data_IF_234985164109
#
_entry.id   IF_234985164109
#
_cell.length_a   1.000
_cell.length_b   1.000
_cell.length_c   1.000
_cell.angle_alpha   90.00
_cell.angle_beta   90.00
_cell.angle_gamma   90.00
#
_symmetry.space_group_name_H-M   'P 1'
#
loop_
_entity.id
_entity.type
_entity.pdbx_description
1 polymer ?
#
# COMPACT_ATOMS: atom_id res chain seq x y z
N UNK A 1 7.43 36.37 0.03
CA UNK A 1 7.90 35.62 0.19
C UNK A 1 7.71 35.67 1.70
N UNK A 2 6.58 35.21 2.47
CA UNK A 2 6.49 35.02 3.74
C UNK A 2 7.22 34.09 4.65
N UNK A 3 8.23 34.55 5.64
CA UNK A 3 9.35 33.59 5.93
C UNK A 3 8.61 32.71 7.05
N UNK A 4 8.70 31.76 7.18
CA UNK A 4 7.99 30.37 8.04
C UNK A 4 9.01 30.65 9.06
N UNK A 5 8.49 30.83 10.47
CA UNK A 5 8.92 30.74 11.72
C UNK A 5 10.28 29.37 12.07
N UNK A 6 10.52 29.62 12.80
CA UNK A 6 11.15 27.92 13.42
C UNK A 6 10.00 27.33 13.82
N UNK A 7 9.15 27.67 14.63
CA UNK A 7 7.94 26.84 15.14
C UNK A 7 6.97 26.06 13.96
N UNK A 8 6.87 26.90 13.26
CA UNK A 8 6.05 26.34 11.92
C UNK A 8 6.95 25.23 10.91
N UNK A 9 7.89 25.33 10.12
CA UNK A 9 8.99 24.42 10.08
C UNK A 9 9.08 22.97 10.70
N UNK A 10 8.84 23.19 12.20
CA UNK A 10 9.10 21.89 12.82
C UNK A 10 7.51 21.03 12.89
N UNK A 11 6.63 22.21 12.88
CA UNK A 11 5.20 21.61 12.96
C UNK A 11 5.38 21.08 11.14
N UNK A 12 5.51 21.16 10.16
CA UNK A 12 5.60 20.94 8.87
C UNK A 12 6.67 19.44 8.81
N UNK A 13 7.53 19.94 9.59
CA UNK A 13 8.48 18.60 9.45
C UNK A 13 8.05 17.20 9.78
N UNK A 14 6.98 17.80 11.21
CA UNK A 14 6.94 16.18 11.69
C UNK A 14 5.12 16.06 11.14
N UNK A 15 4.56 17.19 10.40
CA UNK A 15 3.17 16.25 9.35
C UNK A 15 4.16 15.31 8.37
N UNK A 16 4.91 16.04 7.83
CA UNK A 16 5.34 15.14 6.51
C UNK A 16 6.30 13.43 6.63
N UNK A 17 6.66 13.78 8.48
CA UNK A 17 7.39 12.43 8.39
C UNK A 17 6.16 11.54 8.83
N UNK A 18 4.87 11.88 9.15
CA UNK A 18 3.50 11.02 10.19
C UNK A 18 3.29 10.48 8.29
N UNK A 19 2.94 11.30 7.56
CA UNK A 19 2.41 11.07 5.99
C UNK A 19 3.44 10.02 5.48
N UNK A 20 4.84 10.27 5.30
CA UNK A 20 5.97 9.35 4.82
C UNK A 20 5.10 8.39 5.84
N UNK A 21 5.19 8.13 7.04
CA UNK A 21 5.09 6.37 7.96
C UNK A 21 3.89 6.08 7.34
N UNK A 22 2.81 6.49 7.20
CA UNK A 22 1.21 5.93 6.76
C UNK A 22 1.60 5.55 5.36
N UNK A 23 2.33 6.05 4.61
CA UNK A 23 2.54 5.56 3.46
C UNK A 23 3.58 4.37 3.58
N UNK A 24 4.68 4.40 3.92
CA UNK A 24 5.61 3.17 4.40
C UNK A 24 4.62 1.84 5.33
N UNK A 25 3.81 2.33 5.48
CA UNK A 25 2.65 1.32 6.42
C UNK A 25 1.81 0.76 5.69
N UNK A 26 1.70 1.26 4.32
CA UNK A 26 1.02 0.42 3.30
C UNK A 26 1.80 -0.77 2.78
N UNK A 27 0.92 -2.09 2.92
CA UNK A 27 1.53 -3.54 2.46
C UNK A 27 1.36 -3.54 1.19
N UNK A 28 2.20 -4.05 -0.07
CA UNK A 28 1.29 -4.55 -1.26
C UNK A 28 0.96 -6.24 -0.73
N UNK A 29 -0.10 -6.35 -0.49
CA UNK A 29 -1.07 -7.88 -0.27
C UNK A 29 -1.36 -7.83 -1.33
N UNK A 30 -2.07 -9.60 -1.52
CA UNK A 30 -2.61 -9.80 -2.86
C UNK A 30 -4.16 -9.71 -2.64
N UNK A 31 -4.53 -9.13 -1.54
CA UNK A 31 -6.10 -8.58 -2.02
C UNK A 31 -6.03 -7.05 -2.85
N UNK A 32 -5.54 -7.05 -2.99
CA UNK A 32 -5.20 -5.55 -3.83
C UNK A 32 -4.67 -5.74 -5.28
N UNK A 33 -4.78 -6.83 -6.24
CA UNK A 33 -4.23 -7.77 -7.20
C UNK A 33 -5.50 -6.98 -8.18
N UNK A 34 -5.07 -6.69 -9.63
CA UNK A 34 -5.91 -5.90 -10.41
C UNK A 34 -6.95 -7.41 -10.86
N UNK A 35 -6.32 -8.44 -10.84
CA UNK A 35 -7.05 -9.41 -11.14
C UNK A 35 -7.98 -9.99 -10.10
N UNK A 36 -8.58 -9.24 -9.26
CA UNK A 36 -9.50 -9.46 -8.18
C UNK A 36 -10.98 -9.35 -8.87
N UNK A 37 -11.60 -10.43 -9.01
CA UNK A 37 -12.87 -9.29 -9.45
C UNK A 37 -13.99 -8.81 -9.33
N UNK A 38 -13.69 -9.74 -7.82
CA UNK A 38 -15.28 -9.60 -6.81
C UNK A 38 -14.06 -10.40 -5.54
N UNK A 39 -13.84 -9.00 -4.40
CA UNK A 39 -13.56 -10.23 -2.89
C UNK A 39 -14.47 -11.08 -2.43
N UNK A 40 -13.88 -12.29 -1.75
CA UNK A 40 -12.31 -12.68 -2.03
C UNK A 40 -11.96 -13.48 -3.45
N UNK A 41 -12.76 -13.68 -4.13
CA UNK A 41 -11.75 -14.20 -5.38
C UNK A 41 -11.25 -13.24 -6.45
N UNK A 42 -10.29 -13.97 -6.91
CA UNK A 42 -9.34 -13.79 -8.13
C UNK A 42 -9.73 -14.49 -9.48
N UNK A 43 -10.04 -13.70 -10.23
CA UNK A 43 -10.34 -13.87 -11.88
C UNK A 43 -9.41 -15.11 -12.30
N UNK A 44 -8.27 -15.12 -12.15
CA UNK A 44 -7.21 -15.74 -13.03
C UNK A 44 -7.42 -17.05 -12.86
N UNK A 45 -7.40 -17.46 -11.70
CA UNK A 45 -7.55 -19.04 -10.71
C UNK A 45 -8.99 -19.48 -10.51
N UNK A 46 -9.44 -18.29 -10.25
CA UNK A 46 -11.24 -18.64 -10.25
C UNK A 46 -11.19 -18.78 -8.77
N UNK A 47 -10.80 -18.91 -7.69
CA UNK A 47 -10.25 -18.90 -6.34
C UNK A 47 -9.59 -17.65 -5.35
N UNK A 48 -9.84 -18.16 -3.91
CA UNK A 48 -9.15 -17.44 -3.10
C UNK A 48 -7.54 -17.38 -2.94
N UNK A 49 -7.18 -16.22 -2.88
CA UNK A 49 -5.46 -16.47 -2.64
C UNK A 49 -5.47 -17.04 -0.85
N UNK A 50 -4.50 -18.30 -1.36
CA UNK A 50 -4.20 -18.69 0.45
C UNK A 50 -3.58 -17.29 1.11
N UNK A 51 -4.06 -17.55 2.54
CA UNK A 51 -4.02 -17.04 3.62
C UNK A 51 -2.35 -16.34 4.05
N UNK A 52 -1.47 -17.38 3.38
CA UNK A 52 -0.05 -16.78 3.31
C UNK A 52 0.17 -15.74 2.79
N UNK A 53 -0.55 -15.45 1.45
CA UNK A 53 -0.47 -14.43 0.16
C UNK A 53 -0.84 -13.29 0.90
N UNK A 54 -2.43 -13.39 1.77
CA UNK A 54 -2.68 -12.16 2.07
C UNK A 54 -2.09 -11.77 3.17
N UNK A 55 -0.83 -12.33 3.89
CA UNK A 55 -0.20 -11.89 5.05
C UNK A 55 1.51 -11.38 4.47
N UNK A 56 1.69 -12.21 3.32
CA UNK A 56 3.20 -12.05 3.39
C UNK A 56 2.86 -10.75 2.60
N UNK A 57 4.26 -9.55 2.10
CA UNK A 57 4.43 -8.58 0.94
C UNK A 57 5.06 -9.17 -0.17
N UNK A 58 4.73 -9.01 -1.51
CA UNK A 58 5.41 -10.07 -2.05
C UNK A 58 5.82 -11.62 -2.57
N UNK A 59 4.77 -11.86 -1.30
CA UNK A 59 4.55 -13.25 -1.91
C UNK A 59 3.94 -13.98 -3.03
N UNK A 60 3.74 -12.78 -3.84
CA UNK A 60 2.77 -12.86 -4.82
C UNK A 60 3.53 -13.37 -6.81
N UNK A 61 3.60 -14.41 -6.52
CA UNK A 61 4.19 -14.17 -7.87
C UNK A 61 3.48 -14.70 -9.58
N UNK A 62 2.76 -15.07 -9.06
CA UNK A 62 1.96 -15.33 -10.31
C UNK A 62 0.75 -14.23 -10.29
N UNK A 63 0.40 -14.31 -9.02
CA UNK A 63 -0.43 -12.55 -8.55
C UNK A 63 0.11 -11.56 -9.04
N UNK A 64 0.74 -11.07 -9.69
CA UNK A 64 1.60 -10.26 -9.82
C UNK A 64 1.36 -7.98 -9.56
N UNK A 65 1.31 -7.77 -8.43
CA UNK A 65 1.17 -6.58 -7.98
C UNK A 65 1.29 -5.99 -9.19
N UNK A 66 0.07 -5.28 -9.89
CA UNK A 66 0.20 -4.65 -10.98
C UNK A 66 0.72 -3.20 -11.08
N UNK A 67 1.87 -2.90 -10.01
CA UNK A 67 2.47 -1.66 -10.18
C UNK A 67 1.66 -0.89 -9.71
N UNK A 68 0.18 -0.85 -9.32
CA UNK A 68 -0.36 0.24 -9.09
C UNK A 68 -0.60 0.57 -7.83
N UNK A 69 0.93 2.14 -7.51
CA UNK A 69 0.73 3.02 -6.44
C UNK A 69 -0.27 3.25 -5.33
N UNK A 70 -1.33 2.97 -4.97
CA UNK A 70 -2.28 3.77 -4.16
C UNK A 70 -3.39 2.13 -3.10
#
# INVERSE_FOLDING_TARGET
MTSMTAIELVAVRDALRARLAELDAIRATCEHCEHYAQPPMCRRFNAEPPEEFRRDEGACPEWRFDGVPF
#
